data_IF_387388870964
#
_entry.id   IF_387388870964
#
_cell.length_a   1.000
_cell.length_b   1.000
_cell.length_c   1.000
_cell.angle_alpha   90.00
_cell.angle_beta   90.00
_cell.angle_gamma   90.00
#
_symmetry.space_group_name_H-M   'P 1'
#
loop_
_entity.id
_entity.type
_entity.pdbx_description
1 polymer ?
#
# COMPACT_ATOMS: atom_id res chain seq x y z
N UNK A 1 -11.68 19.85 -22.93
CA UNK A 1 -11.57 18.31 -22.71
C UNK A 1 -12.17 17.68 -20.73
N UNK A 2 -12.98 17.05 -20.65
CA UNK A 2 -13.17 16.77 -19.51
C UNK A 2 -12.19 16.38 -19.06
N UNK A 3 -11.61 16.63 -18.15
CA UNK A 3 -10.10 15.82 -17.07
C UNK A 3 -10.71 15.16 -16.41
N UNK A 4 -10.93 13.60 -16.87
CA UNK A 4 -11.51 12.24 -16.25
C UNK A 4 -9.63 12.28 -14.94
N UNK A 5 -9.83 13.30 -14.41
CA UNK A 5 -8.28 13.28 -13.22
C UNK A 5 -8.95 12.83 -12.27
N UNK A 6 -8.85 11.80 -11.99
CA UNK A 6 -9.27 10.84 -10.78
C UNK A 6 -9.50 9.31 -10.93
N UNK A 7 -9.15 8.87 -9.58
CA UNK A 7 -9.07 7.54 -9.92
C UNK A 7 -8.17 7.17 -8.62
N UNK A 8 -8.54 6.16 -7.74
CA UNK A 8 -7.25 5.71 -6.89
C UNK A 8 -6.92 4.32 -6.44
N UNK A 9 -6.05 3.65 -6.18
CA UNK A 9 -5.77 2.29 -6.36
C UNK A 9 -5.29 2.23 -4.85
N UNK A 10 -6.35 1.28 -3.59
CA UNK A 10 -6.11 0.97 -2.98
C UNK A 10 -5.09 -0.02 -2.69
N UNK A 11 -4.25 -0.68 -1.63
CA UNK A 11 -3.76 -1.68 -1.80
C UNK A 11 -4.22 -2.34 -0.32
N UNK A 12 -4.66 -3.39 0.52
CA UNK A 12 -4.50 -4.09 1.47
C UNK A 12 -3.22 -5.33 1.76
N UNK A 13 -2.87 -5.30 2.66
CA UNK A 13 -1.77 -6.33 2.89
C UNK A 13 -2.28 -7.12 4.35
N UNK A 14 -2.11 -8.67 3.69
CA UNK A 14 -2.29 -9.20 4.55
C UNK A 14 -1.68 -10.63 5.05
N UNK A 15 -1.76 -10.74 6.25
CA UNK A 15 -1.42 -12.66 6.45
C UNK A 15 -2.40 -13.51 5.30
N UNK A 16 -1.19 -13.66 4.28
CA UNK A 16 -2.09 -14.74 3.45
C UNK A 16 -2.73 -16.21 3.99
N UNK A 17 -1.98 -16.79 5.36
CA UNK A 17 -3.14 -17.46 6.06
C UNK A 17 -3.83 -17.44 6.84
N UNK A 18 -4.01 -16.38 7.79
CA UNK A 18 -5.19 -15.73 8.59
C UNK A 18 -6.39 -14.63 7.86
N UNK A 19 -5.62 -14.15 6.86
CA UNK A 19 -6.24 -12.53 6.45
C UNK A 19 -6.39 -11.67 7.25
N UNK A 20 -4.76 -11.77 8.57
CA UNK A 20 -4.85 -10.45 8.87
C UNK A 20 -4.75 -9.54 8.01
N UNK A 21 -5.19 -8.44 8.27
CA UNK A 21 -4.85 -6.80 8.15
C UNK A 21 -3.04 -6.37 8.58
N UNK A 22 -2.12 -6.45 7.80
CA UNK A 22 -1.29 -6.41 8.56
C UNK A 22 -0.94 -4.83 7.89
N UNK A 23 -1.19 -4.29 6.56
CA UNK A 23 -0.99 -2.51 6.76
C UNK A 23 -1.70 -2.39 5.35
N UNK A 24 -1.84 -0.84 4.95
CA UNK A 24 -2.35 -0.68 3.37
C UNK A 24 -1.52 0.86 2.74
N UNK A 25 -1.65 0.32 1.53
CA UNK A 25 -1.21 1.85 0.80
C UNK A 25 -2.46 2.37 0.00
N UNK A 26 -2.48 3.52 -0.57
CA UNK A 26 -3.62 4.88 -0.85
C UNK A 26 -3.09 5.24 -2.38
N UNK A 27 -3.68 5.71 -2.87
CA UNK A 27 -2.90 6.99 -4.03
C UNK A 27 -3.88 7.36 -5.06
N UNK A 28 -4.11 8.50 -5.01
CA UNK A 28 -4.57 9.18 -6.49
C UNK A 28 -3.73 8.84 -7.39
N UNK A 29 -4.17 8.50 -8.66
CA UNK A 29 -3.82 7.86 -10.17
C UNK A 29 -2.89 9.20 -10.47
N UNK A 30 -3.59 10.43 -10.02
CA UNK A 30 -2.62 11.29 -10.73
C UNK A 30 -0.72 12.00 -10.00
N UNK A 31 -0.62 11.02 -8.69
CA UNK A 31 0.29 10.95 -8.00
C UNK A 31 0.83 9.69 -8.21
N UNK A 32 0.84 9.35 -9.91
CA UNK A 32 1.40 7.62 -9.77
C UNK A 32 2.94 8.16 -10.06
N UNK A 33 3.49 8.94 -10.42
CA UNK A 33 5.04 9.14 -10.57
C UNK A 33 5.48 9.24 -8.96
N UNK A 34 4.49 9.15 -7.70
CA UNK A 34 5.39 9.82 -6.31
C UNK A 34 5.35 10.87 -6.07
N UNK A 35 5.80 11.41 -4.69
CA UNK A 35 6.00 12.52 -4.57
C UNK A 35 4.62 13.33 -4.19
N UNK A 36 4.66 14.65 -4.50
CA UNK A 36 3.48 15.80 -4.24
C UNK A 36 2.81 16.12 -5.62
N UNK A 37 3.50 16.30 -6.65
CA UNK A 37 2.90 17.06 -8.31
C UNK A 37 2.23 16.03 -8.62
N UNK A 38 0.68 16.70 -8.51
CA UNK A 38 0.02 15.96 -10.01
C UNK A 38 0.17 16.26 -11.02
N UNK A 39 -0.08 14.74 -11.79
CA UNK A 39 0.15 14.96 -13.27
C UNK A 39 -1.05 14.73 -13.80
N UNK A 40 -1.57 15.13 -15.11
CA UNK A 40 -2.97 14.80 -15.95
C UNK A 40 -2.71 13.44 -15.99
N UNK A 41 -3.93 12.64 -16.33
CA UNK A 41 -4.21 11.61 -16.78
C UNK A 41 -4.89 11.04 -17.48
N UNK A 42 -4.87 10.31 -18.78
CA UNK A 42 -5.95 10.54 -19.67
C UNK A 42 -6.60 8.97 -19.47
N UNK A 43 -8.33 9.46 -19.84
CA UNK A 43 -8.72 8.13 -19.76
C UNK A 43 -8.29 6.79 -20.44
N UNK A 44 -7.92 5.86 -20.88
CA UNK A 44 -7.66 4.49 -21.68
C UNK A 44 -5.97 4.43 -21.51
N UNK A 45 -5.07 5.30 -21.03
CA UNK A 45 -3.76 5.09 -20.52
C UNK A 45 -3.46 4.68 -19.50
N UNK A 46 -2.18 3.81 -19.84
CA UNK A 46 -1.59 2.62 -18.61
C UNK A 46 -0.47 3.62 -18.10
N UNK A 47 -0.37 3.71 -16.60
CA UNK A 47 0.69 3.91 -15.54
C UNK A 47 0.87 2.74 -14.81
N UNK A 48 2.08 3.04 -14.48
CA UNK A 48 2.85 2.69 -13.46
C UNK A 48 2.70 3.89 -11.72
N UNK A 49 2.21 2.99 -11.03
CA UNK A 49 1.71 3.84 -9.83
C UNK A 49 3.17 3.97 -8.84
N UNK A 50 3.52 4.47 -8.32
CA UNK A 50 4.97 4.11 -7.69
C UNK A 50 4.42 4.42 -6.20
N UNK A 51 3.58 3.33 -5.16
CA UNK A 51 3.16 3.33 -4.12
C UNK A 51 3.98 2.91 -2.88
N UNK A 52 3.62 3.57 -1.78
CA UNK A 52 4.17 3.66 -0.64
C UNK A 52 3.11 2.67 0.48
N UNK A 53 3.52 1.71 1.46
CA UNK A 53 2.89 1.09 2.11
C UNK A 53 3.50 2.26 3.62
N UNK A 54 1.84 2.58 4.21
CA UNK A 54 2.01 3.02 5.84
C UNK A 54 2.97 2.35 6.60
N UNK A 55 3.50 3.13 7.45
CA UNK A 55 4.20 2.48 8.87
C UNK A 55 3.74 1.11 9.24
N UNK A 56 3.72 0.03 9.32
CA UNK A 56 3.88 -1.03 9.96
C UNK A 56 4.24 -1.53 11.21
N UNK A 57 3.24 -2.09 11.96
CA UNK A 57 3.54 -2.38 13.52
C UNK A 57 2.91 -3.82 13.34
N UNK A 58 3.63 -4.86 12.76
CA UNK A 58 2.95 -6.02 12.54
C UNK A 58 3.99 -7.30 12.92
N UNK A 59 3.49 -8.68 13.67
CA UNK A 59 4.43 -9.97 12.91
C UNK A 59 4.28 -10.96 12.48
N UNK A 60 4.36 -11.22 11.22
CA UNK A 60 3.96 -12.19 10.23
C UNK A 60 4.93 -13.30 10.77
N UNK A 61 4.13 -14.79 11.60
CA UNK A 61 4.79 -15.60 12.20
C UNK A 61 5.90 -16.57 10.83
N UNK A 62 6.95 -17.05 10.97
CA UNK A 62 7.62 -17.70 10.13
C UNK A 62 6.51 -18.77 9.28
N UNK A 63 6.88 -18.88 8.16
CA UNK A 63 5.97 -19.77 7.12
C UNK A 63 5.01 -19.52 6.69
N UNK A 64 4.53 -17.92 6.90
CA UNK A 64 3.33 -17.01 6.44
C UNK A 64 3.63 -16.38 5.32
N UNK A 65 2.66 -16.27 4.34
CA UNK A 65 2.65 -15.55 3.16
C UNK A 65 2.55 -14.42 3.57
N UNK A 66 2.37 -13.12 2.50
CA UNK A 66 2.22 -11.59 2.62
C UNK A 66 0.93 -11.81 0.81
N UNK A 67 0.05 -11.49 1.27
CA UNK A 67 -1.39 -11.42 0.30
C UNK A 67 -1.57 -10.12 -0.02
N UNK A 68 -1.69 -9.44 -1.19
CA UNK A 68 -1.67 -7.94 -1.32
C UNK A 68 -3.21 -7.76 -1.86
N UNK A 69 -4.32 -7.28 -1.49
CA UNK A 69 -5.53 -7.08 -2.36
C UNK A 69 -5.57 -5.87 -2.97
N UNK A 70 -5.95 -5.31 -3.92
CA UNK A 70 -6.02 -4.63 -4.67
C UNK A 70 -7.36 -3.98 -5.01
N UNK A 71 -8.06 -2.71 -4.93
CA UNK A 71 -9.22 -2.04 -5.22
C UNK A 71 -9.39 -0.74 -5.72
N UNK A 72 -10.34 -0.36 -6.05
CA UNK A 72 -10.54 0.86 -6.72
C UNK A 72 -11.27 2.17 -5.05
N UNK A 73 -11.18 1.23 -4.14
CA UNK A 73 -11.97 1.66 -3.22
C UNK A 73 -11.43 1.31 -2.17
N UNK A 74 -11.15 2.27 -0.84
CA UNK A 74 -10.47 1.78 0.08
C UNK A 74 -11.56 2.41 1.16
N UNK A 75 -11.60 1.37 2.16
CA UNK A 75 -12.58 1.39 3.39
C UNK A 75 -12.56 2.74 4.40
N UNK A 76 -11.74 3.23 4.72
CA UNK A 76 -12.21 5.18 5.18
C UNK A 76 -11.59 6.22 3.86
N UNK A 77 -10.90 6.00 3.14
CA UNK A 77 -10.15 6.69 2.24
C UNK A 77 -11.10 7.84 1.38
N UNK A 78 -11.21 8.91 1.38
CA UNK A 78 -12.27 9.58 0.74
C UNK A 78 -12.38 9.27 -0.81
N UNK A 79 -13.12 9.02 -1.92
CA UNK A 79 -13.51 8.31 -3.05
C UNK A 79 -13.01 9.87 -4.19
N UNK A 80 -12.31 9.38 -5.21
CA UNK A 80 -12.20 10.39 -5.91
C UNK A 80 -13.01 11.47 -6.30
N UNK A 81 -13.26 12.49 -6.42
CA UNK A 81 -13.76 13.73 -6.87
C UNK A 81 -15.00 13.36 -7.96
N UNK A 82 -14.52 12.23 -8.84
CA UNK A 82 -15.60 11.84 -10.07
C UNK A 82 -16.25 10.86 -9.69
N UNK A 83 -15.99 10.30 -8.42
CA UNK A 83 -16.70 9.05 -7.71
C UNK A 83 -16.89 7.94 -8.90
N UNK A 84 -18.40 7.07 -9.16
CA UNK A 84 -17.99 5.87 -10.00
C UNK A 84 -17.54 6.29 -11.57
N UNK A 85 -17.55 7.91 -11.93
CA UNK A 85 -16.89 8.01 -13.11
C UNK A 85 -15.76 7.72 -13.37
N UNK A 86 -15.17 7.76 -12.50
CA UNK A 86 -13.52 7.18 -12.92
C UNK A 86 -12.71 5.95 -12.41
N UNK A 87 -13.15 4.83 -13.09
CA UNK A 87 -12.93 3.57 -12.83
C UNK A 87 -11.64 3.16 -13.15
N UNK A 88 -10.73 2.38 -12.47
CA UNK A 88 -9.06 2.68 -12.96
C UNK A 88 -8.77 1.03 -13.28
N UNK A 89 -9.38 -0.10 -12.84
CA UNK A 89 -8.84 -0.86 -13.85
C UNK A 89 -7.43 -1.60 -13.37
N UNK A 90 -7.06 -2.39 -12.13
CA UNK A 90 -5.90 -2.34 -11.63
C UNK A 90 -5.36 -3.73 -12.54
N UNK A 91 -3.81 -3.70 -12.46
CA UNK A 91 -3.49 -4.89 -13.37
C UNK A 91 -2.41 -5.58 -12.30
N UNK A 92 -2.78 -6.65 -11.65
CA UNK A 92 -1.37 -6.38 -10.26
C UNK A 92 -0.67 -7.97 -10.77
N UNK A 93 -0.43 -8.59 -12.28
CA UNK A 93 0.23 -9.76 -12.75
C UNK A 93 1.96 -8.70 -13.24
N UNK A 94 1.56 -7.55 -13.84
CA UNK A 94 2.41 -7.05 -14.08
C UNK A 94 3.27 -5.76 -12.77
N UNK A 95 2.61 -6.07 -11.38
CA UNK A 95 2.73 -5.30 -10.44
C UNK A 95 4.14 -5.84 -9.72
N UNK A 96 5.06 -5.22 -8.89
CA UNK A 96 6.63 -5.43 -8.62
C UNK A 96 6.25 -5.05 -7.03
N UNK A 97 6.50 -5.46 -6.03
CA UNK A 97 6.69 -5.52 -4.44
C UNK A 97 7.98 -5.58 -4.36
N UNK A 98 8.64 -4.22 -3.68
CA UNK A 98 9.77 -4.24 -3.19
C UNK A 98 9.49 -3.98 -1.43
N UNK A 99 10.51 -4.60 -0.64
CA UNK A 99 10.53 -4.79 0.98
C UNK A 99 12.26 -4.52 1.04
N UNK A 100 12.15 -3.26 2.22
CA UNK A 100 13.90 -3.59 2.42
C UNK A 100 13.72 -4.43 3.97
N UNK A 101 14.23 -5.71 3.51
CA UNK A 101 14.27 -6.51 4.88
C UNK A 101 15.20 -6.26 5.23
N UNK A 102 15.47 -6.10 6.72
CA UNK A 102 16.27 -6.06 7.62
C UNK A 102 16.49 -7.45 8.13
N UNK A 103 17.56 -7.94 8.26
CA UNK A 103 18.00 -9.23 9.21
C UNK A 103 18.24 -8.92 10.69
N UNK A 104 17.60 -9.26 11.48
CA UNK A 104 18.21 -8.74 12.77
C UNK A 104 18.40 -10.07 13.88
N UNK A 105 20.19 -9.82 13.78
CA UNK A 105 20.56 -11.15 14.66
C UNK A 105 20.30 -11.58 16.06
N UNK A 106 19.67 -10.09 16.78
CA UNK A 106 19.82 -9.76 18.27
C UNK A 106 20.80 -9.64 18.50
N UNK A 107 22.19 -9.55 17.75
CA UNK A 107 23.50 -8.92 18.51
C UNK A 107 23.44 -7.33 18.85
N UNK A 108 22.75 -6.52 17.90
CA UNK A 108 22.78 -5.41 18.26
C UNK A 108 21.33 -4.83 18.63
N UNK A 109 21.38 -5.02 20.25
CA UNK A 109 20.24 -4.47 21.06
C UNK A 109 20.50 -3.46 22.15
N UNK A 110 20.13 -2.70 22.36
CA UNK A 110 19.97 -1.63 23.69
C UNK A 110 19.31 -2.78 24.69
N UNK A 111 20.03 -3.31 25.31
CA UNK A 111 19.11 -3.51 26.92
C UNK A 111 18.98 -2.27 27.50
N UNK A 112 17.80 -1.71 27.72
CA UNK A 112 17.37 -1.09 29.00
C UNK A 112 17.60 -1.98 30.27
N UNK A 113 18.21 -0.56 31.57
CA UNK A 113 17.68 -1.42 32.80
C UNK A 113 15.89 -2.29 32.89
N UNK A 114 15.51 -3.28 33.41
CA UNK A 114 14.55 -3.85 33.34
C UNK A 114 14.67 -3.59 35.04
N UNK A 115 13.59 -3.22 35.65
CA UNK A 115 13.43 -3.29 37.21
C UNK A 115 12.67 -4.61 37.26
N UNK A 116 13.98 -5.66 37.75
CA UNK A 116 13.06 -6.49 38.39
C UNK A 116 11.48 -6.46 39.28
N UNK A 117 10.47 -7.18 38.79
CA UNK A 117 9.25 -7.13 39.41
C UNK A 117 9.41 -8.60 40.19
N UNK A 118 10.03 -8.22 41.74
CA UNK A 118 10.37 -9.05 42.55
C UNK A 118 8.78 -9.33 43.12
#
# INVERSE_FOLDING_TARGET
MPTFDGGQVFIEMQDAETGLRLGHATMDIRYHAGGYDAQTVVPGQAVTMMMEFQAIDAILPGGHGLKFVMSEQGEDYLAPACGPSCTVHVLPSSSTLELPIIDRDGSNVLITPQVGES
#
